data_IF_685375855423
#
_entry.id   IF_685375855423
#
_cell.length_a   1.000
_cell.length_b   1.000
_cell.length_c   1.000
_cell.angle_alpha   90.00
_cell.angle_beta   90.00
_cell.angle_gamma   90.00
#
_symmetry.space_group_name_H-M   'P 1'
#
loop_
_entity.id
_entity.type
_entity.pdbx_description
1 polymer ?
#
# COMPACT_ATOMS: atom_id res chain seq x y z
N UNK A 1 16.44 -8.43 -15.75
CA UNK A 1 17.30 -8.23 -15.00
C UNK A 1 16.70 -8.12 -13.46
N UNK A 2 16.86 -8.80 -12.39
CA UNK A 2 16.70 -9.17 -10.89
C UNK A 2 16.56 -7.62 -10.16
N UNK A 3 15.93 -6.99 -9.48
CA UNK A 3 16.44 -5.59 -8.84
C UNK A 3 17.36 -6.49 -7.32
N UNK A 4 16.83 -7.46 -7.00
CA UNK A 4 17.43 -8.14 -5.99
C UNK A 4 18.67 -8.94 -6.64
N UNK A 5 19.54 -8.66 -6.60
CA UNK A 5 21.43 -9.72 -6.97
C UNK A 5 21.99 -10.55 -6.05
N UNK A 6 22.03 -11.36 -6.15
CA UNK A 6 22.76 -12.38 -5.67
C UNK A 6 24.55 -12.43 -5.55
N UNK A 7 24.93 -11.52 -6.81
CA UNK A 7 26.58 -10.98 -7.22
C UNK A 7 26.46 -9.89 -7.23
N UNK A 8 27.50 -10.46 -5.96
CA UNK A 8 28.76 -9.36 -5.81
C UNK A 8 30.05 -9.42 -4.83
N UNK A 9 31.48 -8.92 -4.85
CA UNK A 9 32.64 -9.45 -4.34
C UNK A 9 32.40 -10.22 -2.75
N UNK A 10 31.27 -9.84 -2.38
CA UNK A 10 31.36 -10.78 -0.76
C UNK A 10 29.44 -10.96 -0.75
N UNK A 11 28.83 -12.09 -0.72
CA UNK A 11 27.39 -12.25 -0.34
C UNK A 11 26.81 -11.84 0.27
N UNK A 12 25.85 -11.35 0.23
CA UNK A 12 25.24 -10.98 1.83
C UNK A 12 24.97 -12.69 2.73
N UNK A 13 24.96 -12.02 3.69
CA UNK A 13 24.31 -13.31 4.71
C UNK A 13 23.12 -14.33 4.23
N UNK A 14 23.29 -15.62 4.62
CA UNK A 14 22.43 -16.75 3.75
C UNK A 14 20.87 -16.51 4.24
N UNK A 15 19.72 -15.79 3.71
CA UNK A 15 18.57 -15.09 4.11
C UNK A 15 18.63 -13.64 3.89
N UNK A 16 19.38 -13.13 3.55
CA UNK A 16 19.27 -11.56 2.87
C UNK A 16 19.06 -11.34 1.56
N UNK A 17 18.30 -10.70 0.53
CA UNK A 17 18.65 -9.79 -0.60
C UNK A 17 18.95 -8.31 -0.66
N UNK A 18 19.91 -8.60 -1.47
CA UNK A 18 20.04 -7.12 -1.29
C UNK A 18 19.57 -6.03 -2.39
N UNK A 19 18.84 -5.01 -2.09
CA UNK A 19 17.85 -4.55 -2.59
C UNK A 19 19.14 -3.23 -3.64
N UNK A 20 19.61 -2.48 -2.71
CA UNK A 20 20.65 -1.67 -3.17
C UNK A 20 21.75 -1.47 -2.30
N UNK A 21 22.76 -1.00 -2.68
CA UNK A 21 24.39 -0.40 -1.83
C UNK A 21 23.56 -0.52 -0.07
N UNK A 22 23.90 -1.30 0.56
CA UNK A 22 23.75 -1.34 1.99
C UNK A 22 22.59 -1.33 2.55
N UNK A 23 21.60 -2.17 1.88
CA UNK A 23 20.20 -1.79 2.13
C UNK A 23 19.71 -3.41 1.54
N UNK A 24 19.47 -4.17 2.43
CA UNK A 24 18.96 -5.45 2.50
C UNK A 24 17.58 -5.63 2.67
N UNK A 25 17.27 -6.80 2.34
CA UNK A 25 15.56 -7.40 2.79
C UNK A 25 15.73 -8.58 3.04
N UNK A 26 14.86 -9.17 4.27
CA UNK A 26 14.49 -10.34 4.69
C UNK A 26 14.03 -11.53 3.41
N UNK A 27 14.62 -12.05 2.91
CA UNK A 27 14.05 -13.31 2.13
C UNK A 27 12.41 -13.97 2.10
N UNK A 28 12.45 -14.35 3.78
CA UNK A 28 11.34 -14.23 4.17
C UNK A 28 10.08 -13.42 4.08
N UNK A 29 10.26 -12.34 3.94
CA UNK A 29 9.27 -11.41 2.89
C UNK A 29 8.62 -12.15 1.68
N UNK A 30 8.94 -12.87 1.30
CA UNK A 30 8.86 -13.17 -0.37
C UNK A 30 8.02 -14.58 -0.29
N UNK A 31 8.10 -15.18 1.05
CA UNK A 31 7.41 -16.51 1.55
C UNK A 31 6.05 -16.51 1.97
N UNK A 32 5.32 -17.64 1.77
CA UNK A 32 3.89 -17.92 2.62
C UNK A 32 4.67 -19.16 3.49
N UNK A 33 5.27 -19.48 3.77
CA UNK A 33 5.46 -21.32 4.33
C UNK A 33 5.55 -20.71 5.93
N UNK A 34 4.98 -21.66 6.65
CA UNK A 34 4.93 -20.99 7.66
C UNK A 34 6.09 -21.83 8.37
N UNK A 35 7.15 -21.13 8.66
CA UNK A 35 8.41 -21.90 9.63
C UNK A 35 8.10 -22.50 10.40
N UNK A 36 8.49 -24.00 10.85
CA UNK A 36 7.77 -24.39 12.40
C UNK A 36 8.42 -23.81 13.73
N UNK A 37 7.56 -24.03 14.22
CA UNK A 37 8.00 -23.13 15.71
C UNK A 37 9.31 -23.14 16.10
N UNK A 38 10.00 -21.78 16.28
CA UNK A 38 11.05 -21.94 16.94
C UNK A 38 12.24 -21.59 16.01
N UNK A 39 12.31 -21.94 14.39
CA UNK A 39 12.94 -22.00 13.76
C UNK A 39 13.33 -20.35 13.01
N UNK A 40 12.20 -19.58 13.23
CA UNK A 40 12.11 -18.31 12.70
C UNK A 40 13.60 -17.24 13.49
N UNK A 41 13.43 -17.62 15.21
CA UNK A 41 13.82 -16.96 15.89
C UNK A 41 15.66 -17.19 15.40
N UNK A 42 15.68 -18.87 15.26
CA UNK A 42 17.15 -19.18 14.79
C UNK A 42 17.59 -18.37 13.78
N UNK A 43 16.70 -18.54 12.50
CA UNK A 43 17.18 -17.41 11.38
C UNK A 43 17.25 -16.34 11.73
N UNK A 44 16.72 -15.12 12.45
CA UNK A 44 16.99 -14.06 12.89
C UNK A 44 18.72 -14.46 13.32
N UNK A 45 18.38 -14.71 14.23
CA UNK A 45 19.94 -14.72 14.85
C UNK A 45 21.35 -14.82 14.61
N UNK A 46 21.19 -16.38 13.62
CA UNK A 46 22.45 -16.46 12.21
C UNK A 46 22.64 -15.50 11.59
N UNK A 47 21.53 -14.42 10.72
CA UNK A 47 21.79 -13.41 9.75
C UNK A 47 22.06 -12.31 10.58
N UNK A 48 21.64 -11.84 11.87
CA UNK A 48 22.11 -10.32 12.80
C UNK A 48 23.71 -11.02 13.21
N UNK A 49 23.90 -12.02 13.71
CA UNK A 49 25.06 -12.23 13.96
C UNK A 49 26.41 -12.05 13.25
N UNK A 50 26.10 -12.89 12.07
CA UNK A 50 26.60 -12.68 10.61
C UNK A 50 26.76 -11.51 10.00
N UNK A 51 25.76 -10.06 9.70
CA UNK A 51 26.27 -9.14 9.76
C UNK A 51 27.09 -8.30 10.72
N UNK A 52 27.03 -8.60 11.75
CA UNK A 52 27.78 -8.37 13.02
C UNK A 52 29.02 -8.60 12.72
N UNK A 53 29.45 -9.48 12.86
CA UNK A 53 30.41 -10.36 12.68
C UNK A 53 31.50 -9.69 11.35
N UNK A 54 30.64 -9.49 9.67
CA UNK A 54 31.27 -8.71 8.70
C UNK A 54 30.91 -7.75 8.81
N UNK A 55 30.40 -6.52 9.47
CA UNK A 55 30.14 -5.10 9.71
C UNK A 55 30.62 -4.40 10.98
N UNK A 56 31.57 -4.88 11.84
CA UNK A 56 32.10 -4.47 12.42
C UNK A 56 31.64 -2.91 12.83
N UNK A 57 32.19 -1.74 12.06
CA UNK A 57 32.11 -0.57 12.50
C UNK A 57 30.29 -0.10 12.14
N UNK A 58 29.72 -0.89 11.35
CA UNK A 58 28.44 -0.52 11.01
C UNK A 58 27.64 -0.43 11.88
N UNK A 59 26.89 0.72 12.11
CA UNK A 59 25.57 0.91 12.63
C UNK A 59 24.56 -0.18 11.94
N UNK A 60 23.26 -0.46 12.20
CA UNK A 60 21.80 -1.18 11.54
C UNK A 60 20.47 -0.35 12.24
N UNK A 61 20.10 0.04 10.86
CA UNK A 61 18.56 0.54 11.15
C UNK A 61 17.80 -0.81 10.62
N UNK A 62 16.70 -1.43 11.51
CA UNK A 62 15.98 -2.48 10.82
C UNK A 62 14.55 -1.54 11.14
N UNK A 63 13.79 -1.88 9.66
CA UNK A 63 12.22 -1.30 9.05
C UNK A 63 11.42 -2.35 9.36
N UNK A 64 10.65 -2.81 10.19
CA UNK A 64 9.82 -3.63 9.91
C UNK A 64 8.12 -3.12 9.54
N UNK A 65 7.90 -3.82 8.76
CA UNK A 65 6.11 -3.58 8.29
C UNK A 65 5.31 -4.51 9.20
N UNK A 66 4.92 -4.12 9.92
CA UNK A 66 3.78 -5.36 11.30
C UNK A 66 2.28 -5.65 10.32
N UNK A 67 1.78 -6.55 11.64
CA UNK A 67 0.44 -6.69 11.73
C UNK A 67 0.27 -6.65 13.10
N UNK A 68 -0.76 -5.55 12.88
CA UNK A 68 -0.82 -4.75 14.32
C UNK A 68 -0.59 -4.20 15.37
N UNK A 69 -0.95 -4.15 16.76
CA UNK A 69 -0.47 -3.43 17.45
C UNK A 69 0.46 -4.02 18.45
N UNK A 70 1.12 -5.18 18.39
CA UNK A 70 1.41 -5.93 19.29
C UNK A 70 3.15 -5.61 18.62
N UNK A 71 4.38 -5.89 19.54
CA UNK A 71 5.34 -5.88 19.04
C UNK A 71 5.81 -7.51 18.46
N UNK A 72 6.55 -7.27 17.31
CA UNK A 72 7.05 -8.51 16.52
C UNK A 72 7.92 -9.43 17.13
N UNK A 73 7.99 -10.21 16.82
CA UNK A 73 8.92 -11.04 17.20
C UNK A 73 10.41 -10.69 16.29
N UNK A 74 10.62 -10.35 15.24
CA UNK A 74 11.55 -9.62 14.84
C UNK A 74 11.84 -8.19 15.13
N UNK A 75 10.85 -7.49 16.23
CA UNK A 75 11.45 -6.20 16.63
C UNK A 75 12.06 -6.56 18.23
N UNK A 76 11.46 -7.51 18.66
CA UNK A 76 11.93 -8.11 19.98
C UNK A 76 13.38 -8.35 20.03
N UNK A 77 13.50 -9.51 19.29
CA UNK A 77 15.30 -10.55 18.86
C UNK A 77 16.13 -9.19 18.36
N UNK A 78 16.00 -8.58 17.30
CA UNK A 78 16.86 -7.15 16.70
C UNK A 78 16.96 -6.53 17.45
N UNK A 79 16.59 -6.50 19.00
CA UNK A 79 17.06 -5.24 19.66
C UNK A 79 17.76 -5.81 20.79
N UNK A 80 18.08 -7.10 21.05
CA UNK A 80 19.04 -7.87 21.94
C UNK A 80 20.36 -7.28 21.43
N UNK A 81 20.05 -7.11 19.82
CA UNK A 81 21.81 -7.02 19.09
C UNK A 81 22.04 -5.19 19.23
N UNK A 82 21.82 -4.02 19.54
CA UNK A 82 21.75 -2.73 19.43
C UNK A 82 21.28 -2.54 18.42
N UNK A 83 20.22 -3.35 17.18
CA UNK A 83 19.93 -2.67 16.19
C UNK A 83 18.74 -1.37 16.48
N UNK A 84 18.49 -0.11 15.63
CA UNK A 84 17.48 0.34 15.96
C UNK A 84 16.53 0.07 15.15
N UNK A 85 15.28 0.57 15.70
CA UNK A 85 14.07 -0.27 15.28
C UNK A 85 13.00 0.73 14.88
N UNK A 86 12.49 0.49 13.93
CA UNK A 86 11.29 1.45 13.19
C UNK A 86 10.36 0.48 12.74
N UNK A 87 9.02 0.58 13.15
CA UNK A 87 7.93 0.06 13.08
C UNK A 87 6.78 0.54 11.90
N UNK A 88 6.13 0.27 11.14
CA UNK A 88 5.40 0.72 10.24
C UNK A 88 4.08 -0.34 10.04
N UNK A 89 2.56 0.17 10.00
CA UNK A 89 1.65 -0.29 9.80
C UNK A 89 2.05 -1.54 8.56
N UNK A 90 2.00 -2.35 8.25
CA UNK A 90 1.70 -3.31 7.37
C UNK A 90 0.89 -2.58 5.66
N UNK A 91 -0.54 -1.86 6.26
CA UNK A 91 -1.52 -1.56 5.34
C UNK A 91 -2.28 -0.02 6.21
N UNK A 92 -2.92 0.31 5.47
CA UNK A 92 -3.79 1.84 5.91
C UNK A 92 -5.49 1.36 5.16
N UNK A 93 -6.09 0.94 6.26
CA UNK A 93 -7.47 0.88 6.23
C UNK A 93 -7.94 -0.67 4.84
N UNK A 94 -7.45 -1.77 4.82
CA UNK A 94 -7.28 -2.72 4.17
C UNK A 94 -6.53 -2.36 2.72
N UNK A 95 -5.88 -1.35 2.26
CA UNK A 95 -4.89 -0.70 1.16
C UNK A 95 -3.19 -0.99 1.88
N UNK A 96 -2.79 -1.90 0.65
CA UNK A 96 -1.20 -1.84 0.88
C UNK A 96 -0.38 -1.24 0.47
N UNK A 97 -0.89 0.44 1.33
CA UNK A 97 -0.34 1.54 1.10
C UNK A 97 -0.11 2.11 2.58
N UNK A 98 0.76 2.90 2.93
CA UNK A 98 0.98 3.79 4.02
C UNK A 98 0.32 5.10 3.94
N UNK A 99 -0.23 6.10 4.92
CA UNK A 99 -0.27 7.80 4.58
C UNK A 99 0.62 8.07 3.97
N UNK A 100 0.42 9.30 3.23
CA UNK A 100 2.10 10.22 2.60
C UNK A 100 2.75 9.95 3.45
N UNK A 101 2.41 10.69 4.53
CA UNK A 101 3.37 11.18 5.63
C UNK A 101 4.31 10.51 6.14
N UNK A 102 3.71 9.33 6.19
CA UNK A 102 4.80 7.96 6.46
C UNK A 102 5.91 7.07 5.37
N UNK A 103 4.87 7.58 4.20
CA UNK A 103 6.03 7.20 3.12
C UNK A 103 6.73 7.91 3.04
N UNK A 104 6.93 9.59 3.32
CA UNK A 104 7.63 10.57 3.02
C UNK A 104 8.69 10.02 4.64
N UNK A 105 8.47 9.70 5.69
CA UNK A 105 9.52 9.81 6.73
C UNK A 105 9.62 8.23 6.32
N UNK A 106 9.59 6.95 5.86
CA UNK A 106 10.29 6.06 5.63
C UNK A 106 11.45 6.89 4.20
N UNK A 107 11.31 7.20 3.45
CA UNK A 107 12.11 7.40 2.28
C UNK A 107 13.27 8.41 3.42
N UNK A 108 12.62 9.39 4.11
CA UNK A 108 14.10 10.36 4.76
C UNK A 108 14.97 9.42 5.67
N UNK A 109 14.09 8.83 6.95
CA UNK A 109 15.07 7.97 7.64
C UNK A 109 15.98 7.16 6.38
N UNK A 110 15.44 6.20 5.43
CA UNK A 110 16.29 5.16 4.59
C UNK A 110 17.57 6.25 4.01
N UNK A 111 17.11 7.27 3.59
CA UNK A 111 17.85 8.70 3.00
C UNK A 111 19.25 8.64 3.92
N UNK A 112 18.65 9.22 5.15
CA UNK A 112 19.85 10.29 6.08
C UNK A 112 20.48 8.84 6.75
N UNK A 113 20.14 7.77 7.05
CA UNK A 113 20.72 6.74 7.80
C UNK A 113 21.68 5.92 6.87
N UNK A 114 21.66 6.09 5.54
CA UNK A 114 22.48 5.63 4.39
C UNK A 114 23.89 6.69 4.37
N UNK A 115 23.07 7.86 4.43
CA UNK A 115 23.96 9.11 4.25
C UNK A 115 24.93 9.70 5.39
N UNK A 116 24.63 8.79 6.50
CA UNK A 116 25.54 9.61 8.17
C UNK A 116 26.68 8.56 7.72
N UNK A 117 27.45 9.42 8.47
CA UNK A 117 28.90 8.70 9.06
C UNK A 117 30.04 8.96 8.01
N UNK A 118 30.99 7.14 8.26
CA UNK A 118 31.87 7.41 6.95
C UNK A 118 31.34 6.36 6.04
N UNK A 119 29.52 6.14 5.82
CA UNK A 119 29.00 5.51 4.69
C UNK A 119 28.92 3.90 4.80
N UNK A 120 29.09 3.76 6.41
CA UNK A 120 29.03 2.25 6.59
C UNK A 120 28.11 1.72 7.22
N UNK A 121 26.32 2.68 7.37
CA UNK A 121 25.51 2.14 8.11
C UNK A 121 24.70 1.84 7.32
N UNK A 122 24.02 0.21 7.60
CA UNK A 122 23.29 -0.64 7.34
C UNK A 122 21.93 -0.84 7.05
N UNK A 123 21.01 -0.58 6.29
CA UNK A 123 19.59 -0.66 6.74
C UNK A 123 18.95 -2.02 6.19
N UNK A 124 18.09 -2.95 6.87
CA UNK A 124 17.80 -4.24 6.91
C UNK A 124 15.92 -3.63 6.80
N UNK A 125 15.65 -4.25 6.06
CA UNK A 125 13.79 -4.61 5.60
C UNK A 125 13.32 -5.72 5.51
N UNK A 126 12.32 -5.41 6.61
CA UNK A 126 11.54 -6.49 6.77
C UNK A 126 9.72 -6.52 6.75
N UNK A 127 8.88 -7.20 6.35
CA UNK A 127 7.93 -7.01 6.47
C UNK A 127 6.97 -8.32 6.96
N UNK A 128 5.78 -8.45 8.20
CA UNK A 128 5.89 -9.94 8.26
C UNK A 128 4.37 -10.22 7.17
N UNK A 129 3.78 -11.01 7.18
CA UNK A 129 2.59 -11.89 5.90
C UNK A 129 1.96 -11.25 5.60
N UNK A 130 1.44 -10.41 4.69
CA UNK A 130 0.68 -9.59 3.57
C UNK A 130 1.17 -8.35 3.82
N UNK A 131 2.73 -8.00 4.06
CA UNK A 131 2.87 -6.96 4.35
C UNK A 131 3.62 -6.54 3.01
N UNK A 132 4.17 -7.59 1.93
CA UNK A 132 5.05 -7.43 0.95
C UNK A 132 4.39 -6.31 -0.40
N UNK A 133 3.61 -6.35 -0.41
CA UNK A 133 2.70 -5.85 -1.99
C UNK A 133 3.13 -4.07 -1.14
N UNK A 134 2.91 -3.72 0.34
CA UNK A 134 3.29 -2.64 0.50
C UNK A 134 4.70 -2.30 0.39
N UNK A 135 5.83 -3.41 0.90
CA UNK A 135 7.17 -3.35 1.10
C UNK A 135 7.51 -3.26 -0.44
N UNK A 136 7.29 -3.83 -1.68
CA UNK A 136 7.44 -3.85 -2.61
C UNK A 136 7.44 -1.88 -3.36
N UNK A 137 5.70 -1.21 -2.58
CA UNK A 137 5.26 0.08 -3.43
C UNK A 137 6.27 0.86 -2.48
N UNK A 138 7.07 0.86 -1.32
CA UNK A 138 7.81 1.58 -0.79
C UNK A 138 9.51 1.31 -1.22
N UNK A 139 9.96 0.08 -1.98
CA UNK A 139 11.04 0.07 -2.63
C UNK A 139 11.09 0.73 -4.12
N UNK A 140 9.76 0.89 -4.37
CA UNK A 140 9.83 1.16 -5.88
C UNK A 140 9.54 2.44 -5.59
N UNK A 141 9.03 3.49 -4.58
CA UNK A 141 9.43 5.21 -4.08
C UNK A 141 10.51 5.28 -3.81
N UNK A 142 11.47 4.43 -2.89
CA UNK A 142 12.94 4.67 -2.91
C UNK A 142 13.65 5.09 -4.22
N UNK A 143 13.42 3.78 -5.16
CA UNK A 143 14.31 4.02 -6.20
C UNK A 143 13.74 5.35 -6.94
N UNK A 144 12.61 5.69 -7.02
CA UNK A 144 11.88 6.81 -7.53
C UNK A 144 13.00 8.13 -6.75
N UNK A 145 12.92 7.72 -5.36
CA UNK A 145 13.23 9.26 -4.78
C UNK A 145 14.84 9.60 -4.46
N UNK A 146 15.13 8.25 -4.61
CA UNK A 146 16.97 8.64 -5.14
C UNK A 146 17.01 8.80 -6.91
N UNK A 147 16.30 8.88 -7.40
CA UNK A 147 16.55 8.41 -8.92
C UNK A 147 17.03 7.99 -9.34
N UNK A 148 17.40 6.37 -9.04
CA UNK A 148 17.74 5.63 -9.45
C UNK A 148 17.23 4.66 -10.07
N UNK A 149 15.79 5.17 -10.77
CA UNK A 149 15.04 4.57 -11.41
C UNK A 149 14.32 5.82 -12.20
N UNK A 150 13.60 5.61 -13.73
CA UNK A 150 12.47 6.52 -14.05
C UNK A 150 11.74 5.60 -14.41
N UNK A 151 10.29 6.60 -14.69
CA UNK A 151 8.95 5.89 -14.87
C UNK A 151 8.50 5.04 -14.02
N UNK A 152 7.50 5.40 -13.18
CA UNK A 152 6.92 5.11 -11.76
C UNK A 152 6.42 3.95 -12.06
N UNK A 153 5.33 3.54 -13.39
CA UNK A 153 4.50 2.11 -13.50
C UNK A 153 5.42 1.57 -13.82
N UNK A 154 6.97 1.39 -14.89
CA UNK A 154 7.84 0.25 -14.97
C UNK A 154 8.49 -0.12 -13.97
N UNK A 155 9.06 0.83 -12.80
CA UNK A 155 9.53 0.77 -11.36
C UNK A 155 9.02 -0.02 -10.60
N UNK A 156 7.71 0.50 -10.51
CA UNK A 156 6.01 -0.61 -9.29
C UNK A 156 6.65 -1.90 -10.19
N UNK A 157 6.28 -1.85 -11.30
CA UNK A 157 5.68 -3.28 -12.26
C UNK A 157 7.42 -4.21 -11.95
N UNK A 158 8.21 -4.15 -12.20
CA UNK A 158 9.62 -4.55 -11.94
C UNK A 158 9.46 -5.22 -10.26
N UNK A 159 9.75 -4.06 -9.32
CA UNK A 159 9.60 -4.25 -7.95
C UNK A 159 8.63 -5.57 -7.81
N UNK A 160 7.43 -5.08 -8.28
CA UNK A 160 6.21 -6.65 -8.03
C UNK A 160 7.32 -7.73 -8.39
N UNK A 161 7.37 -7.97 -9.55
CA UNK A 161 8.12 -9.30 -10.40
C UNK A 161 8.96 -10.11 -9.65
N UNK A 162 10.14 -9.26 -8.56
CA UNK A 162 10.75 -9.77 -7.93
C UNK A 162 10.27 -10.86 -6.99
N UNK A 163 8.61 -10.80 -6.25
CA UNK A 163 7.93 -12.11 -5.38
C UNK A 163 7.65 -12.97 -6.73
N UNK A 164 7.28 -14.45 -6.26
CA UNK A 164 6.98 -15.55 -7.06
C UNK A 164 6.06 -15.20 -7.93
N UNK A 165 5.70 -15.76 -8.94
CA UNK A 165 4.55 -15.33 -9.80
C UNK A 165 2.92 -15.98 -8.79
N UNK A 166 1.85 -15.25 -9.05
CA UNK A 166 0.54 -15.28 -8.00
C UNK A 166 1.15 -14.77 -7.18
N UNK A 167 2.07 -14.15 -6.51
CA UNK A 167 2.25 -14.10 -4.87
C UNK A 167 1.23 -12.77 -4.35
N UNK A 168 1.20 -11.87 -5.04
CA UNK A 168 0.66 -10.71 -5.11
C UNK A 168 -0.54 -10.80 -4.67
N UNK A 169 -1.61 -11.76 -5.64
CA UNK A 169 -2.88 -12.39 -5.92
C UNK A 169 -3.20 -13.39 -4.46
N UNK A 170 -2.26 -13.61 -4.38
CA UNK A 170 -2.61 -14.59 -2.39
C UNK A 170 -2.33 -13.80 -1.61
N UNK A 171 -1.77 -12.68 -1.56
CA UNK A 171 -1.39 -11.65 -0.54
C UNK A 171 -2.65 -10.56 -0.20
N UNK A 172 -3.36 -10.44 -1.61
CA UNK A 172 -4.21 -9.40 -1.56
C UNK A 172 -5.23 -9.75 -2.58
N UNK A 173 -6.44 -9.27 -2.39
CA UNK A 173 -7.77 -10.13 -3.27
C UNK A 173 -7.89 -8.72 -4.59
N UNK A 174 -8.12 -7.41 -4.03
CA UNK A 174 -7.71 -6.55 -5.14
C UNK A 174 -6.18 -6.91 -5.80
N UNK A 175 -6.45 -6.27 -6.44
CA UNK A 175 -4.83 -5.36 -7.42
C UNK A 175 -4.80 -3.95 -7.12
N UNK A 176 -4.01 -4.26 -5.84
CA UNK A 176 -3.57 -2.86 -5.41
C UNK A 176 -2.49 -1.90 -6.40
N UNK A 177 -2.26 -2.18 -7.16
CA UNK A 177 -1.16 -1.82 -8.54
C UNK A 177 -1.83 0.04 -8.95
N UNK A 178 -2.99 0.44 -8.73
CA UNK A 178 -3.30 1.49 -9.34
C UNK A 178 -3.29 2.53 -8.28
N UNK A 179 -3.78 2.23 -7.31
CA UNK A 179 -3.83 3.15 -5.86
C UNK A 179 -1.79 3.12 -5.95
N UNK A 180 -1.50 2.08 -5.58
CA UNK A 180 0.25 2.26 -5.50
C UNK A 180 0.90 3.05 -6.29
N UNK A 181 0.02 3.08 -7.68
CA UNK A 181 0.60 3.71 -9.09
C UNK A 181 1.00 5.58 -8.60
N UNK A 182 -0.38 5.70 -8.18
CA UNK A 182 -1.08 7.01 -8.09
C UNK A 182 -0.36 7.77 -6.86
N UNK A 183 -0.09 6.56 -5.87
CA UNK A 183 1.00 7.20 -4.59
C UNK A 183 2.77 7.77 -5.22
N UNK A 184 2.60 6.50 -5.88
CA UNK A 184 4.22 6.38 -6.83
C UNK A 184 4.25 7.70 -7.31
N UNK A 185 3.46 8.45 -8.14
CA UNK A 185 3.72 9.42 -9.15
C UNK A 185 3.39 10.58 -7.99
N UNK A 186 2.93 10.73 -6.87
CA UNK A 186 2.74 11.99 -5.53
C UNK A 186 4.30 12.19 -4.74
N UNK A 187 4.86 11.22 -4.60
CA UNK A 187 6.15 10.88 -4.44
C UNK A 187 7.21 11.54 -5.87
N UNK A 188 7.28 10.81 -7.30
CA UNK A 188 7.81 11.56 -8.36
C UNK A 188 7.70 12.67 -8.35
N UNK A 189 6.66 13.53 -7.87
CA UNK A 189 6.00 14.91 -8.35
C UNK A 189 6.75 15.15 -7.15
N UNK A 190 7.53 14.88 -6.15
CA UNK A 190 8.18 15.95 -4.81
C UNK A 190 8.90 17.14 -5.11
N UNK A 191 9.58 17.14 -6.07
CA UNK A 191 10.09 18.45 -5.94
C UNK A 191 10.09 19.99 -6.86
N UNK A 192 8.50 19.14 -6.91
CA UNK A 192 7.53 20.13 -7.45
C UNK A 192 7.35 21.73 -7.13
N UNK A 193 7.25 21.34 -5.59
CA UNK A 193 7.02 21.76 -4.74
C UNK A 193 8.20 22.34 -3.59
N UNK A 194 8.34 23.24 -2.64
CA UNK A 194 9.76 23.57 -1.81
C UNK A 194 9.29 22.53 -0.39
N UNK A 195 8.03 22.61 0.02
CA UNK A 195 7.46 22.01 0.74
C UNK A 195 6.96 20.31 0.18
N UNK A 196 7.59 19.17 0.66
CA UNK A 196 6.73 17.92 0.23
C UNK A 196 6.53 17.33 1.32
N UNK A 197 5.59 16.34 1.63
CA UNK A 197 4.46 16.25 1.03
C UNK A 197 3.32 17.77 1.06
N UNK A 198 2.88 18.68 0.29
CA UNK A 198 1.89 19.03 0.23
C UNK A 198 1.15 19.38 1.38
N UNK A 199 0.51 20.38 2.36
CA UNK A 199 -0.12 20.53 3.15
C UNK A 199 -1.75 19.88 2.30
N UNK A 200 -2.27 19.14 3.61
CA UNK A 200 -3.95 18.44 2.66
C UNK A 200 -4.50 19.58 3.51
N UNK A 201 -5.30 19.80 2.69
CA UNK A 201 -6.87 20.63 2.72
C UNK A 201 -8.19 19.36 2.85
N UNK A 202 -8.91 20.17 4.49
CA UNK A 202 -10.15 19.43 4.05
C UNK A 202 -10.74 19.82 3.12
N UNK A 203 -11.55 18.59 2.18
CA UNK A 203 -12.65 19.11 0.68
C UNK A 203 -13.99 18.02 1.19
N UNK A 204 -14.95 18.97 1.02
CA UNK A 204 -16.52 17.71 0.61
C UNK A 204 -16.17 16.99 -0.25
N UNK A 205 -16.36 16.08 0.05
CA UNK A 205 -16.92 14.81 -1.14
C UNK A 205 -18.31 14.87 -1.44
N UNK A 206 -18.42 15.53 -2.15
CA UNK A 206 -20.18 15.53 -2.70
C UNK A 206 -21.32 14.44 -2.72
N UNK A 207 -20.13 13.91 -4.10
CA UNK A 207 -20.98 12.45 -4.58
C UNK A 207 -19.82 11.58 -5.65
N UNK A 208 -20.49 10.57 -5.99
CA UNK A 208 -19.53 9.34 -6.79
C UNK A 208 -20.69 9.68 -7.51
N UNK A 209 -19.95 9.85 -9.05
CA UNK A 209 -20.51 9.30 -9.98
C UNK A 209 -20.09 8.28 -11.00
N UNK A 210 -20.48 6.94 -11.05
CA UNK A 210 -20.19 6.27 -12.26
C UNK A 210 -20.87 5.91 -13.39
N UNK A 211 -20.05 6.11 -14.54
CA UNK A 211 -20.63 6.01 -15.31
C UNK A 211 -20.29 4.68 -16.71
N UNK A 212 -21.57 4.36 -16.93
CA UNK A 212 -21.39 2.98 -17.56
C UNK A 212 -21.32 1.67 -16.53
N UNK A 213 -22.98 1.91 -16.15
CA UNK A 213 -23.43 0.70 -14.85
C UNK A 213 -22.24 -0.13 -15.35
N UNK A 214 -21.66 -1.23 -14.12
CA UNK A 214 -20.71 -2.34 -13.97
C UNK A 214 -21.82 -3.71 -14.34
N UNK A 215 -21.36 -4.93 -14.44
CA UNK A 215 -21.98 -6.09 -14.33
C UNK A 215 -21.98 -6.83 -12.92
N UNK A 216 -22.54 -6.84 -12.36
CA UNK A 216 -22.21 -7.51 -10.75
C UNK A 216 -22.92 -8.57 -10.28
N UNK A 217 -24.43 -8.88 -10.80
CA UNK A 217 -25.49 -9.79 -11.45
C UNK A 217 -25.62 -10.07 -12.53
N UNK A 218 -26.58 -11.57 -12.52
CA UNK A 218 -26.91 -11.81 -13.45
C UNK A 218 -27.92 -11.20 -14.50
N UNK A 219 -28.35 -9.68 -13.92
CA UNK A 219 -29.27 -9.05 -14.60
C UNK A 219 -28.39 -7.63 -15.43
N UNK A 220 -26.88 -8.26 -15.52
CA UNK A 220 -25.96 -7.17 -15.74
C UNK A 220 -26.34 -5.74 -15.30
N UNK A 221 -26.35 -5.74 -13.74
CA UNK A 221 -26.44 -4.75 -12.88
C UNK A 221 -25.61 -4.66 -11.47
N UNK A 222 -26.21 -3.65 -11.02
CA UNK A 222 -25.14 -3.33 -9.65
C UNK A 222 -26.26 -2.74 -8.20
N UNK A 223 -25.71 -3.21 -7.05
CA UNK A 223 -26.54 -2.65 -5.85
C UNK A 223 -25.61 -1.59 -5.36
N UNK A 224 -24.55 -0.61 -5.63
CA UNK A 224 -23.55 -0.23 -5.03
C UNK A 224 -23.64 0.53 -3.36
N UNK A 225 -22.57 0.35 -2.43
CA UNK A 225 -22.67 0.48 -1.49
C UNK A 225 -21.42 1.14 -1.56
N UNK A 226 -21.44 2.08 -0.46
CA UNK A 226 -20.40 3.51 -0.06
C UNK A 226 -19.88 2.84 1.29
N UNK A 227 -18.41 2.96 1.21
CA UNK A 227 -18.06 3.18 2.93
C UNK A 227 -16.57 4.05 2.55
N UNK A 228 -16.15 5.11 3.31
CA UNK A 228 -15.38 5.96 3.25
C UNK A 228 -14.08 5.81 4.79
N UNK A 229 -13.26 5.43 4.39
CA UNK A 229 -12.20 5.73 5.62
C UNK A 229 -11.10 7.02 5.55
N UNK A 230 -10.76 7.53 6.64
CA UNK A 230 -9.78 8.27 6.39
C UNK A 230 -9.51 8.93 7.78
N UNK A 231 -9.11 9.92 7.92
CA UNK A 231 -8.26 10.50 9.61
C UNK A 231 -9.56 10.78 10.01
N UNK A 232 -10.03 11.09 11.06
CA UNK A 232 -10.87 11.82 12.01
C UNK A 232 -10.44 13.21 12.19
N UNK A 233 -11.38 14.15 11.77
CA UNK A 233 -11.12 15.71 11.77
C UNK A 233 -11.29 16.70 13.18
N UNK A 234 -12.63 15.91 13.30
CA UNK A 234 -13.00 16.34 14.98
C UNK A 234 -12.42 15.47 16.14
N UNK A 235 -11.47 15.36 16.89
CA UNK A 235 -11.45 15.43 18.11
C UNK A 235 -9.73 14.81 18.33
N UNK A 236 -9.33 14.18 19.66
CA UNK A 236 -8.07 14.00 20.19
C UNK A 236 -7.50 12.61 19.53
N UNK A 237 -7.77 12.38 18.56
CA UNK A 237 -7.96 10.89 18.25
C UNK A 237 -6.37 10.37 17.17
N UNK A 238 -5.63 11.33 17.17
CA UNK A 238 -3.96 11.25 16.96
C UNK A 238 -3.97 10.94 15.34
N UNK A 239 -3.16 10.34 14.53
CA UNK A 239 -3.07 9.32 13.73
C UNK A 239 -4.16 8.60 13.31
N UNK A 240 -4.98 7.80 14.20
CA UNK A 240 -6.06 6.84 13.92
C UNK A 240 -6.95 6.99 13.24
N UNK A 241 -7.53 6.23 12.13
CA UNK A 241 -7.88 6.44 11.15
C UNK A 241 -9.49 5.37 11.73
N UNK A 242 -10.85 5.82 10.73
CA UNK A 242 -11.98 5.78 11.24
C UNK A 242 -12.92 5.43 9.93
N UNK A 243 -14.03 4.43 10.14
CA UNK A 243 -14.99 5.02 8.57
C UNK A 243 -15.34 6.33 9.32
N UNK A 244 -15.48 7.05 7.89
CA UNK A 244 -16.02 8.62 8.19
C UNK A 244 -17.43 8.72 7.65
N UNK A 245 -18.04 7.82 6.42
CA UNK A 245 -19.00 7.72 6.21
C UNK A 245 -19.50 6.06 5.52
N UNK A 246 -21.08 5.33 5.81
CA UNK A 246 -21.36 4.33 5.54
C UNK A 246 -22.61 4.44 4.82
N UNK A 247 -23.25 3.99 3.88
CA UNK A 247 -24.25 4.46 3.20
C UNK A 247 -25.22 3.56 3.72
N UNK A 248 -26.30 3.79 4.52
CA UNK A 248 -27.29 2.82 5.26
C UNK A 248 -27.88 2.19 4.29
N UNK A 249 -27.79 0.78 4.95
CA UNK A 249 -28.80 -0.57 4.72
C UNK A 249 -29.65 -0.62 4.82
N UNK A 250 -30.49 0.41 4.26
CA UNK A 250 -32.26 0.08 4.91
C UNK A 250 -33.05 -1.19 4.18
N UNK A 251 -33.53 -2.06 5.22
CA UNK A 251 -34.14 -3.43 4.97
C UNK A 251 -35.38 -3.19 3.60
N UNK A 252 -35.61 -2.53 2.72
CA UNK A 252 -35.87 -2.17 1.62
C UNK A 252 -35.35 -1.49 0.58
N UNK A 253 -34.89 -2.17 0.00
CA UNK A 253 -34.20 -1.62 -1.47
C UNK A 253 -33.22 -0.53 -1.86
N UNK A 254 -31.90 -1.12 -1.27
CA UNK A 254 -30.98 -0.27 -2.21
C UNK A 254 -31.12 -0.54 -3.90
N UNK A 255 -31.05 0.65 -4.36
CA UNK A 255 -31.59 0.68 -5.71
C UNK A 255 -30.44 -0.11 -6.53
N UNK A 256 -31.34 -0.95 -7.43
CA UNK A 256 -30.26 -1.86 -8.59
C UNK A 256 -30.56 -0.79 -9.56
N UNK A 257 -29.38 -0.54 -9.98
CA UNK A 257 -28.80 -0.06 -11.33
C UNK A 257 -28.63 -0.85 -12.39
N UNK A 258 -29.79 -1.17 -13.97
CA UNK A 258 -28.72 -2.11 -14.99
C UNK A 258 -28.49 -1.37 -16.23
N UNK A 259 -28.03 -2.19 -16.84
CA UNK A 259 -26.51 -1.44 -17.76
C UNK A 259 -27.70 -1.04 -19.15
N UNK A 260 -28.99 -1.57 -18.97
CA UNK A 260 -30.07 -1.13 -20.18
C UNK A 260 -31.32 -0.05 -19.70
N UNK A 261 -30.99 0.09 -18.50
CA UNK A 261 -32.08 1.17 -17.75
C UNK A 261 -31.17 2.40 -17.26
N UNK A 262 -29.58 2.45 -17.20
CA UNK A 262 -29.21 3.77 -16.78
C UNK A 262 -27.78 3.74 -17.35
N UNK A 263 -27.21 5.00 -18.09
CA UNK A 263 -25.79 5.30 -18.11
C UNK A 263 -24.99 5.64 -16.97
N UNK A 264 -25.70 6.51 -16.23
CA UNK A 264 -25.25 7.07 -15.05
C UNK A 264 -25.78 6.75 -13.35
N UNK A 265 -25.11 6.19 -12.82
CA UNK A 265 -25.51 6.63 -10.78
C UNK A 265 -24.53 7.31 -10.41
N UNK A 266 -25.44 8.44 -10.30
CA UNK A 266 -25.13 9.30 -9.17
C UNK A 266 -25.36 8.98 -7.83
N UNK A 267 -24.50 8.98 -6.90
CA UNK A 267 -24.57 8.96 -5.58
C UNK A 267 -23.97 9.77 -4.79
N UNK A 268 -24.62 10.38 -3.76
CA UNK A 268 -24.34 11.38 -2.47
C UNK A 268 -23.85 10.87 -1.74
N UNK A 269 -23.13 11.79 -1.09
CA UNK A 269 -22.32 11.34 0.25
C UNK A 269 -21.76 12.11 1.17
N UNK A 270 -21.66 13.53 0.60
CA UNK A 270 -21.76 14.50 1.70
C UNK A 270 -21.11 14.40 2.87
N UNK A 271 -19.15 14.19 2.70
CA UNK A 271 -18.72 13.81 3.74
C UNK A 271 -17.26 14.39 3.93
N UNK A 272 -17.00 15.21 5.13
CA UNK A 272 -15.76 16.05 4.70
C UNK A 272 -14.66 14.74 5.04
N UNK A 273 -13.45 15.18 4.14
CA UNK A 273 -12.00 14.52 4.47
C UNK A 273 -11.34 15.25 3.85
N UNK A 274 -10.15 14.66 5.00
CA UNK A 274 -8.56 15.44 4.69
C UNK A 274 -7.71 14.06 4.54
N UNK A 275 -6.51 14.37 3.65
CA UNK A 275 -5.27 13.72 3.84
C UNK A 275 -5.21 12.58 2.78
N UNK A 276 -5.27 11.32 3.46
CA UNK A 276 -5.26 10.28 2.95
C UNK A 276 -5.74 9.44 3.27
N UNK A 277 -7.19 9.14 1.96
CA UNK A 277 -8.58 8.85 2.11
C UNK A 277 -8.73 7.42 1.24
N UNK A 278 -9.64 6.53 2.01
CA UNK A 278 -9.68 4.80 1.37
C UNK A 278 -11.49 5.19 1.05
N UNK A 279 -11.49 5.52 -0.09
CA UNK A 279 -13.44 4.94 -0.46
C UNK A 279 -13.26 3.18 -1.22
N UNK A 280 -14.63 2.57 -0.59
CA UNK A 280 -14.72 1.33 -1.31
C UNK A 280 -15.88 1.50 -1.39
N UNK A 281 -16.47 1.25 -2.83
CA UNK A 281 -17.69 0.82 -3.73
C UNK A 281 -18.04 -1.27 -3.83
N UNK A 282 -18.70 -1.28 -3.00
CA UNK A 282 -19.75 -2.76 -2.69
C UNK A 282 -20.57 -2.93 -3.56
N UNK A 283 -20.68 -4.08 -4.16
CA UNK A 283 -22.17 -4.49 -4.74
C UNK A 283 -23.17 -5.09 -3.52
N UNK A 284 -24.06 -5.03 -2.90
CA UNK A 284 -25.00 -5.39 -2.49
C UNK A 284 -25.71 -6.87 -3.15
N UNK A 285 -25.75 -8.00 -2.61
CA UNK A 285 -26.54 -9.09 -3.37
C UNK A 285 -27.77 -9.04 -2.71
N UNK A 286 -28.44 -10.30 -3.69
CA UNK A 286 -29.73 -10.74 -3.40
C UNK A 286 -29.71 -10.74 -1.63
N UNK A 287 -28.82 -11.67 -0.92
CA UNK A 287 -28.44 -11.76 0.38
C UNK A 287 -27.90 -10.87 0.68
N UNK A 288 -28.83 -9.99 2.16
CA UNK A 288 -28.22 -8.98 2.34
C UNK A 288 -26.80 -9.18 3.44
N UNK A 289 -26.30 -10.31 3.67
CA UNK A 289 -24.94 -10.39 4.40
C UNK A 289 -24.01 -10.91 3.40
N UNK A 290 -24.12 -10.70 2.21
CA UNK A 290 -23.34 -10.91 1.08
C UNK A 290 -22.72 -10.01 0.10
N UNK A 291 -21.95 -8.97 0.49
CA UNK A 291 -21.36 -7.93 -0.40
C UNK A 291 -19.90 -8.60 -1.33
N UNK A 292 -19.92 -8.03 -2.55
CA UNK A 292 -18.76 -8.43 -3.23
C UNK A 292 -18.23 -6.58 -3.35
N UNK A 293 -16.95 -6.49 -3.50
CA UNK A 293 -16.05 -5.67 -3.87
C UNK A 293 -16.21 -5.09 -5.02
N UNK A 294 -16.96 -4.38 -4.99
CA UNK A 294 -16.51 -3.86 -6.75
C UNK A 294 -14.91 -2.75 -6.95
N UNK A 295 -14.76 -1.97 -6.37
CA UNK A 295 -13.73 -1.47 -6.45
C UNK A 295 -13.05 -0.97 -5.29
N UNK A 296 -11.44 -0.53 -5.03
CA UNK A 296 -11.26 0.74 -3.76
C UNK A 296 -10.70 1.63 -4.63
N UNK A 297 -10.60 2.65 -3.78
CA UNK A 297 -9.91 3.88 -4.30
C UNK A 297 -8.74 4.49 -3.34
N UNK A 298 -7.81 4.43 -3.30
CA UNK A 298 -6.63 5.28 -1.90
C UNK A 298 -6.42 6.65 -2.57
N UNK A 299 -6.63 7.99 -2.42
CA UNK A 299 -6.34 8.90 -3.26
C UNK A 299 -5.59 10.00 -1.79
N UNK A 300 -5.01 11.22 -1.91
CA UNK A 300 -4.58 12.06 -0.72
C UNK A 300 -5.15 13.39 -1.18
N UNK A 301 -5.87 14.01 -0.35
CA UNK A 301 -6.07 15.12 -0.73
C UNK A 301 -5.38 16.33 -1.08
N UNK A 302 -4.05 16.90 -1.20
CA UNK A 302 -3.60 17.71 -0.95
C UNK A 302 -3.30 17.87 -2.41
N UNK A 303 -3.40 16.43 -3.67
CA UNK A 303 -3.30 16.50 -4.34
C UNK A 303 -4.45 16.56 -5.71
N UNK A 304 -5.38 16.94 -4.95
CA UNK A 304 -6.86 17.05 -5.99
C UNK A 304 -6.81 18.89 -5.97
N UNK A 305 -6.59 18.98 -7.24
CA UNK A 305 -5.87 20.36 -7.61
C UNK A 305 -7.67 20.90 -8.31
N UNK A 306 -8.57 19.87 -8.90
CA UNK A 306 -10.08 20.31 -9.37
C UNK A 306 -11.07 19.82 -9.11
N UNK A 307 -11.92 20.45 -8.60
CA UNK A 307 -13.37 19.83 -7.58
C UNK A 307 -14.14 18.43 -8.48
N UNK A 308 -12.96 17.62 -9.33
CA UNK A 308 -13.66 16.30 -9.96
C UNK A 308 -12.15 15.93 -9.99
N UNK A 309 -12.46 14.10 -9.42
CA UNK A 309 -11.02 13.41 -10.17
C UNK A 309 -11.66 12.24 -10.65
N UNK A 310 -11.20 12.34 -12.23
CA UNK A 310 -11.64 11.30 -13.05
C UNK A 310 -10.79 10.02 -12.60
N UNK A 311 -11.46 8.87 -12.77
CA UNK A 311 -10.55 7.62 -12.76
C UNK A 311 -11.43 6.56 -13.62
N UNK A 312 -10.41 6.06 -14.48
CA UNK A 312 -11.26 5.02 -15.47
C UNK A 312 -10.93 3.41 -14.81
N UNK A 313 -11.42 2.31 -15.56
CA UNK A 313 -11.32 0.98 -14.86
C UNK A 313 -10.06 0.53 -14.30
N UNK A 314 -8.63 1.41 -15.11
CA UNK A 314 -7.46 1.38 -14.99
C UNK A 314 -6.71 1.76 -13.40
N UNK A 315 -7.45 2.75 -13.12
CA UNK A 315 -7.26 3.58 -12.05
C UNK A 315 -7.96 2.79 -11.29
N UNK A 316 -8.35 1.93 -10.81
CA UNK A 316 -9.09 1.30 -9.79
C UNK A 316 -8.27 0.17 -9.02
N UNK A 317 -8.42 0.01 -7.96
CA UNK A 317 -8.38 -1.55 -7.45
C UNK A 317 -9.47 -2.02 -7.08
N UNK A 318 -9.23 -3.14 -8.22
CA UNK A 318 -10.77 -4.41 -8.62
C UNK A 318 -9.91 -5.51 -7.67
N UNK A 319 -11.14 -6.71 -8.04
CA UNK A 319 -10.41 -8.34 -7.78
C UNK A 319 -10.16 -8.33 -9.02
N UNK A 320 -9.18 -9.68 -8.74
CA UNK A 320 -8.09 -9.77 -9.65
C UNK A 320 -8.80 -10.64 -10.80
N UNK A 321 -8.32 -10.53 -12.14
CA UNK A 321 -9.64 -11.19 -13.44
C UNK A 321 -10.74 -10.37 -13.31
N UNK A 322 -11.25 -9.96 -12.67
CA UNK A 322 -12.55 -9.24 -12.45
C UNK A 322 -12.72 -8.17 -13.79
N UNK A 323 -12.12 -7.61 -14.11
CA UNK A 323 -12.11 -6.41 -15.17
C UNK A 323 -12.94 -6.28 -16.46
N UNK A 324 -13.52 -7.62 -17.22
CA UNK A 324 -14.72 -7.73 -17.68
C UNK A 324 -15.99 -7.44 -17.03
N UNK A 325 -15.99 -6.85 -15.77
CA UNK A 325 -17.25 -6.49 -15.23
C UNK A 325 -17.30 -5.17 -15.78
N UNK A 326 -16.40 -4.45 -16.08
CA UNK A 326 -16.33 -3.12 -15.82
C UNK A 326 -16.41 -3.12 -17.79
N UNK A 327 -17.42 -2.27 -18.55
CA UNK A 327 -17.39 -1.54 -19.22
C UNK A 327 -16.00 -0.68 -20.29
N UNK A 328 -15.32 -0.82 -21.26
CA UNK A 328 -14.40 0.21 -21.40
C UNK A 328 -14.14 1.31 -21.55
N UNK A 329 -15.85 1.78 -21.43
CA UNK A 329 -16.42 3.49 -20.90
C UNK A 329 -16.20 3.73 -19.37
N UNK A 330 -16.00 2.83 -18.97
CA UNK A 330 -16.47 2.78 -17.33
C UNK A 330 -15.78 3.94 -16.76
N UNK A 331 -16.24 4.77 -16.04
CA UNK A 331 -15.51 6.06 -15.09
C UNK A 331 -16.50 6.46 -14.09
N UNK A 332 -15.11 6.39 -13.22
CA UNK A 332 -15.61 6.75 -11.46
C UNK A 332 -14.89 8.63 -11.79
N UNK A 333 -16.11 9.83 -11.10
CA UNK A 333 -15.96 10.55 -11.41
C UNK A 333 -15.95 11.36 -9.48
#
# INVERSE_FOLDING_TARGET
MSLFSRFFYRRPPDGLLQFVERMYVFDSCFSTEVLPDGTYPIYLHEIINELHEENTDSSFLAINFREGEKRSQFAEILCEYDVTIIDYPRQYEGCPLLPLSLVQHFLRVCDSWLSMGNNQNIILLHCERGGWPLLAFLLASFLIFRNLHSGEQRTLDIVHREAPKGYLQLLSPLNPFPSQLRYLQYVARRNISPEWPPTARAISLDCLILRSVPSFDHHNGCRPVIRIFGRKLIGKGGLSTQMLFSMPKKKKSIRHYRQMDCDVIKIDIQCLVQGDVVLECLHLDLDPEREVMMFRIMFNTAFIRSNIMMLNREDLDILWGSKERYPKSFRAE
#
